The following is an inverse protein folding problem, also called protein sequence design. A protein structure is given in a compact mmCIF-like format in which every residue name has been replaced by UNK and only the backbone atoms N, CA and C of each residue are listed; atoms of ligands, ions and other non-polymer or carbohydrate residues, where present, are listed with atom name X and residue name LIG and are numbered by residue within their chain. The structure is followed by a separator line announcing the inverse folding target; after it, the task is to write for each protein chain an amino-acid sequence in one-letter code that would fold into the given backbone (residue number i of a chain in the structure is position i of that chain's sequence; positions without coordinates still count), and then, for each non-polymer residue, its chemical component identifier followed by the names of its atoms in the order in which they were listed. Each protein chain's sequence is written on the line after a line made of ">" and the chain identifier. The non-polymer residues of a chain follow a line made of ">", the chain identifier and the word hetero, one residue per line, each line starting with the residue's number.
data_IF_885326616937
#
_entry.id   IF_885326616937
#
_cell.length_a   1.000
_cell.length_b   1.000
_cell.length_c   1.000
_cell.angle_alpha   90.00
_cell.angle_beta   90.00
_cell.angle_gamma   90.00
#
_symmetry.space_group_name_H-M   'P 1'
#
loop_
_entity.id
_entity.type
_entity.pdbx_description
1 polymer ?
#
# COMPACT_ATOMS: atom_id res chain seq x y z
N UNK A 1 18.36 -28.90 8.21
CA UNK A 1 17.37 -28.28 9.19
C UNK A 1 18.38 -27.34 9.38
N UNK A 2 18.18 -25.88 9.16
CA UNK A 2 18.64 -24.67 9.54
C UNK A 2 18.72 -24.02 10.60
N UNK A 3 19.62 -23.46 11.59
CA UNK A 3 19.47 -23.34 12.45
C UNK A 3 17.99 -21.75 13.20
N UNK A 4 17.22 -22.33 13.89
CA UNK A 4 16.15 -21.42 13.62
C UNK A 4 17.09 -20.42 14.60
N UNK A 5 16.81 -19.02 13.68
CA UNK A 5 17.67 -18.27 14.56
C UNK A 5 16.07 -17.41 15.18
N UNK A 6 16.78 -17.29 16.51
CA UNK A 6 16.49 -16.74 17.77
C UNK A 6 16.74 -15.35 18.15
N UNK A 7 15.73 -14.51 18.30
CA UNK A 7 15.61 -12.81 18.16
C UNK A 7 14.67 -12.48 19.96
N UNK A 8 15.69 -11.98 20.41
CA UNK A 8 14.87 -11.37 21.57
C UNK A 8 14.58 -9.86 21.43
N UNK A 9 13.61 -9.53 21.90
CA UNK A 9 13.25 -8.40 21.19
C UNK A 9 11.99 -7.48 22.29
N UNK A 10 12.11 -6.38 22.78
CA UNK A 10 10.92 -5.87 23.43
C UNK A 10 9.30 -6.12 22.51
N UNK A 11 9.10 -5.86 21.68
CA UNK A 11 8.46 -5.71 20.78
C UNK A 11 8.57 -5.95 19.14
N UNK A 12 7.32 -7.00 19.07
CA UNK A 12 7.47 -7.93 17.57
C UNK A 12 6.46 -6.62 16.98
N UNK A 13 6.57 -6.19 15.49
CA UNK A 13 5.52 -5.34 14.92
C UNK A 13 5.40 -6.18 13.24
N UNK A 14 4.55 -6.66 13.05
CA UNK A 14 4.07 -7.23 11.93
C UNK A 14 3.41 -5.63 11.22
N UNK A 15 3.51 -5.55 9.72
CA UNK A 15 3.73 -4.97 8.51
C UNK A 15 4.73 -3.81 8.91
N UNK A 16 6.16 -3.46 7.95
CA UNK A 16 6.35 -2.48 7.90
C UNK A 16 6.17 -1.01 6.90
N UNK A 17 4.78 -0.78 6.85
CA UNK A 17 4.06 0.11 6.38
C UNK A 17 4.48 1.37 7.37
N UNK A 18 3.71 2.63 7.07
CA UNK A 18 4.06 3.82 7.70
C UNK A 18 3.64 3.67 9.28
N UNK A 19 2.75 3.14 9.51
CA UNK A 19 2.37 2.71 11.16
C UNK A 19 3.53 2.14 11.90
N UNK A 20 3.63 0.94 10.93
CA UNK A 20 4.77 0.07 11.80
C UNK A 20 6.39 0.45 11.93
N UNK A 21 6.72 1.41 11.27
CA UNK A 21 7.59 2.38 10.66
C UNK A 21 7.76 3.27 12.08
N UNK A 22 6.06 3.75 12.10
CA UNK A 22 6.36 4.91 13.16
C UNK A 22 6.13 4.54 14.82
N UNK A 23 5.87 3.32 14.57
CA UNK A 23 5.92 2.54 15.60
C UNK A 23 7.06 2.20 16.62
N UNK A 24 7.99 2.21 15.61
CA UNK A 24 9.55 1.26 15.86
C UNK A 24 10.87 2.46 16.08
N UNK A 25 9.92 3.30 15.39
CA UNK A 25 11.08 4.52 15.76
C UNK A 25 10.57 5.41 16.91
N UNK A 26 9.39 5.12 17.32
CA UNK A 26 8.59 5.66 18.77
C UNK A 26 9.27 5.15 19.92
N UNK A 27 9.80 3.56 19.59
CA UNK A 27 10.38 2.63 20.88
C UNK A 27 11.29 2.55 20.81
N UNK A 28 12.20 2.97 19.60
CA UNK A 28 13.78 3.41 19.98
C UNK A 28 13.77 4.34 20.12
N UNK A 29 13.32 5.84 20.40
CA UNK A 29 13.19 7.29 20.96
C UNK A 29 13.27 6.73 22.38
N UNK A 30 12.97 5.79 22.95
CA UNK A 30 12.52 5.41 24.57
C UNK A 30 13.35 4.53 24.37
N UNK A 31 14.30 3.74 23.65
CA UNK A 31 15.22 2.76 24.52
C UNK A 31 14.47 1.34 24.09
N UNK A 32 13.68 1.52 23.64
CA UNK A 32 13.11 0.20 23.61
C UNK A 32 13.57 -0.36 21.52
N UNK A 33 14.10 -2.23 21.88
CA UNK A 33 13.98 -2.48 20.45
C UNK A 33 12.94 -3.18 20.21
N UNK A 34 13.17 -3.25 18.66
CA UNK A 34 12.04 -3.63 18.06
C UNK A 34 12.59 -4.64 16.97
N UNK A 35 11.58 -5.43 16.67
CA UNK A 35 11.21 -6.17 14.96
C UNK A 35 10.24 -5.96 14.34
N UNK A 36 10.61 -5.34 13.25
CA UNK A 36 9.87 -5.08 12.18
C UNK A 36 10.00 -6.37 11.20
N UNK A 37 8.54 -7.19 10.93
CA UNK A 37 8.27 -8.33 9.85
C UNK A 37 7.44 -7.70 8.55
N UNK A 38 8.19 -7.76 7.76
CA UNK A 38 7.01 -7.09 6.68
C UNK A 38 7.35 -7.97 5.30
N UNK A 39 6.55 -8.19 4.60
CA UNK A 39 5.70 -9.24 3.69
C UNK A 39 6.32 -8.82 2.57
N UNK A 40 6.62 -7.65 2.37
CA UNK A 40 7.34 -7.05 0.88
C UNK A 40 8.88 -7.36 0.86
N UNK A 41 9.66 -7.16 0.09
CA UNK A 41 10.97 -7.15 -0.13
C UNK A 41 11.73 -6.03 -0.03
N UNK A 42 10.74 -5.26 0.16
CA UNK A 42 10.86 -2.99 0.86
C UNK A 42 10.00 -2.71 2.31
N UNK A 43 10.01 -1.73 2.73
CA UNK A 43 9.96 -1.05 3.74
C UNK A 43 8.52 0.11 3.04
N UNK A 44 7.47 0.57 3.83
CA UNK A 44 6.47 1.71 3.47
C UNK A 44 5.24 1.09 3.31
N UNK A 45 5.15 0.10 2.68
CA UNK A 45 3.69 -0.46 2.32
C UNK A 45 3.35 0.52 1.43
N UNK A 46 2.22 0.79 1.04
CA UNK A 46 1.32 1.46 -0.28
C UNK A 46 2.11 2.50 -0.05
N UNK A 47 2.20 3.45 1.05
CA UNK A 47 2.49 4.58 0.65
C UNK A 47 4.01 4.98 0.22
N UNK A 48 4.81 4.34 0.08
CA UNK A 48 6.02 3.87 -0.73
C UNK A 48 5.69 4.66 -2.20
N UNK A 49 4.36 3.66 -2.40
CA UNK A 49 4.27 3.70 -3.82
C UNK A 49 3.91 5.23 -4.66
N UNK A 50 3.62 6.01 -3.95
CA UNK A 50 3.06 7.41 -4.30
C UNK A 50 4.28 8.47 -4.60
N UNK A 51 3.70 8.72 -6.20
CA UNK A 51 4.44 9.98 -6.55
C UNK A 51 4.81 11.03 -6.14
N UNK A 52 5.52 11.75 -5.76
CA UNK A 52 5.85 13.18 -4.71
C UNK A 52 6.91 14.40 -5.72
N UNK A 53 6.28 14.95 -5.62
CA UNK A 53 6.86 16.37 -5.93
C UNK A 53 6.40 16.40 -7.43
N UNK A 54 5.56 16.29 -8.12
CA UNK A 54 5.38 16.21 -9.27
C UNK A 54 4.92 17.33 -9.90
N UNK A 55 4.15 18.35 -8.86
CA UNK A 55 3.78 19.33 -9.17
C UNK A 55 4.65 20.18 -8.39
N UNK A 56 4.23 21.95 -9.03
CA UNK A 56 4.91 22.87 -8.12
C UNK A 56 4.53 23.14 -6.87
N UNK A 57 3.52 22.93 -6.57
CA UNK A 57 3.17 22.75 -5.40
C UNK A 57 2.64 21.85 -4.51
N UNK A 58 2.83 21.55 -3.18
CA UNK A 58 2.99 20.27 -2.53
C UNK A 58 1.43 20.22 -2.48
N UNK A 59 1.10 18.92 -2.34
CA UNK A 59 -0.21 18.81 -2.40
C UNK A 59 -0.95 17.79 -1.16
N UNK A 60 0.21 18.20 0.27
CA UNK A 60 -0.25 17.33 1.41
C UNK A 60 0.02 15.77 1.51
N UNK A 61 0.34 14.98 0.66
CA UNK A 61 -0.14 13.71 0.31
C UNK A 61 0.88 13.08 1.73
N UNK A 62 1.09 13.55 2.31
CA UNK A 62 2.64 12.24 3.33
C UNK A 62 3.51 11.36 2.55
N UNK A 63 3.61 11.72 1.43
CA UNK A 63 4.10 10.63 0.58
C UNK A 63 6.04 10.66 1.18
N UNK A 64 6.27 11.92 1.38
CA UNK A 64 7.79 12.16 1.52
C UNK A 64 8.01 11.83 3.57
N UNK A 65 6.88 12.24 4.25
CA UNK A 65 6.99 11.19 5.15
C UNK A 65 7.44 9.92 5.95
N UNK A 66 6.61 8.91 4.83
CA UNK A 66 7.35 7.91 4.08
C UNK A 66 8.40 7.54 4.17
N UNK A 67 9.41 8.46 3.40
CA UNK A 67 11.14 8.20 2.98
C UNK A 67 11.58 8.46 4.44
N UNK A 68 10.92 9.59 5.15
CA UNK A 68 11.76 10.16 6.14
C UNK A 68 11.48 9.04 7.67
N UNK A 69 10.33 7.83 7.01
CA UNK A 69 10.20 7.14 8.09
C UNK A 69 11.10 5.80 8.07
N UNK A 70 11.06 5.57 6.49
CA UNK A 70 12.01 4.27 5.94
C UNK A 70 13.50 4.37 6.75
N UNK A 71 14.07 6.42 5.97
CA UNK A 71 15.35 6.39 6.75
C UNK A 71 15.35 6.26 8.22
N UNK A 72 14.67 6.31 8.88
CA UNK A 72 14.63 6.71 10.37
C UNK A 72 14.83 5.31 11.11
N UNK A 73 13.85 4.74 10.47
CA UNK A 73 14.16 3.13 11.25
C UNK A 73 15.23 2.03 10.84
N UNK A 74 15.49 2.97 9.28
CA UNK A 74 17.21 1.90 9.17
C UNK A 74 18.54 2.62 9.27
N UNK A 75 18.62 3.59 10.00
CA UNK A 75 19.44 4.27 10.81
C UNK A 75 19.21 3.71 12.04
N UNK A 76 18.44 3.05 12.96
CA UNK A 76 18.34 3.14 14.58
C UNK A 76 18.74 1.37 14.42
N UNK A 77 20.00 1.12 15.53
CA UNK A 77 20.40 0.00 15.56
C UNK A 77 19.37 -0.47 16.93
N UNK A 78 18.41 -0.06 17.33
CA UNK A 78 17.62 -0.99 18.04
C UNK A 78 16.63 -1.14 16.98
N UNK A 79 16.15 -1.17 15.83
CA UNK A 79 15.19 -1.27 15.27
C UNK A 79 15.82 -2.41 14.10
N UNK A 80 15.27 -4.13 14.20
CA UNK A 80 15.63 -5.17 13.09
C UNK A 80 14.65 -5.01 12.38
N UNK A 81 14.79 -5.38 11.13
CA UNK A 81 14.00 -5.38 10.07
C UNK A 81 14.36 -7.41 9.24
N UNK A 82 12.88 -7.53 9.26
CA UNK A 82 12.71 -8.59 8.45
C UNK A 82 11.98 -8.78 7.04
N UNK A 83 12.46 -8.59 5.96
CA UNK A 83 11.82 -8.35 4.69
C UNK A 83 10.91 -9.55 4.27
N UNK A 84 10.59 -9.57 2.71
CA UNK A 84 9.65 -10.81 2.27
C UNK A 84 9.45 -11.94 3.58
N UNK A 85 9.00 -11.66 4.86
CA UNK A 85 8.55 -12.45 5.53
C UNK A 85 7.05 -11.98 6.19
N UNK A 86 6.72 -13.30 6.80
CA UNK A 86 5.17 -13.27 7.27
C UNK A 86 5.54 -13.67 8.33
N UNK A 87 4.26 -14.26 9.63
CA UNK A 87 4.20 -15.01 10.98
C UNK A 87 3.32 -15.64 10.48
N UNK A 88 4.13 -17.13 10.91
CA UNK A 88 3.42 -18.21 10.57
C UNK A 88 2.33 -19.21 12.08
N UNK A 89 3.26 -18.18 13.03
CA UNK A 89 2.41 -18.94 14.45
C UNK A 89 2.75 -18.10 15.19
N UNK A 90 2.13 -17.80 16.35
CA UNK A 90 2.44 -16.71 17.51
C UNK A 90 1.29 -17.46 18.50
N UNK A 91 2.28 -17.88 20.02
CA UNK A 91 1.96 -18.05 20.87
C UNK A 91 2.29 -16.95 21.84
N UNK A 92 1.47 -17.14 23.21
CA UNK A 92 2.06 -16.59 24.89
C UNK A 92 1.99 -17.28 25.58
N UNK A 93 3.48 -17.47 25.86
CA UNK A 93 3.76 -18.36 27.16
C UNK A 93 4.16 -17.12 28.32
N UNK A 94 3.39 -17.20 29.89
CA UNK A 94 3.18 -15.75 30.65
C UNK A 94 3.66 -15.02 30.28
N UNK A 95 4.64 -13.99 30.07
CA UNK A 95 4.35 -12.49 29.52
C UNK A 95 4.74 -12.49 28.10
N UNK A 96 6.03 -13.51 27.69
CA UNK A 96 5.92 -13.80 26.91
C UNK A 96 5.70 -14.01 25.31
N UNK A 97 5.27 -13.58 24.30
CA UNK A 97 5.26 -14.07 22.79
C UNK A 97 6.47 -14.71 22.42
N UNK A 98 5.97 -15.87 21.80
CA UNK A 98 7.03 -16.75 20.98
C UNK A 98 6.07 -16.82 19.46
N UNK A 99 6.68 -16.40 18.39
CA UNK A 99 6.71 -15.61 17.23
C UNK A 99 7.52 -16.86 16.25
N UNK A 100 7.01 -17.22 15.11
CA UNK A 100 7.69 -17.90 14.05
C UNK A 100 7.81 -17.04 12.83
N UNK A 101 8.39 -16.66 12.05
CA UNK A 101 8.44 -15.84 11.17
C UNK A 101 9.05 -16.51 10.17
N UNK A 102 8.65 -16.96 8.75
CA UNK A 102 8.91 -17.38 8.17
C UNK A 102 9.29 -16.71 7.13
N UNK A 103 10.94 -16.33 6.62
CA UNK A 103 11.24 -15.59 5.55
C UNK A 103 11.31 -16.54 3.93
N UNK A 104 10.62 -15.79 3.07
CA UNK A 104 10.70 -16.27 1.25
C UNK A 104 12.32 -15.90 1.18
N UNK A 105 12.57 -17.08 0.58
CA UNK A 105 13.95 -17.14 -0.10
C UNK A 105 14.36 -15.70 -1.06
N UNK A 106 15.37 -14.79 -0.05
CA UNK A 106 16.15 -14.01 -0.44
C UNK A 106 17.20 -14.25 -1.92
N UNK A 107 16.72 -13.94 -3.04
CA UNK A 107 17.16 -14.23 -4.14
C UNK A 107 18.22 -13.50 -4.57
N UNK A 108 17.99 -11.85 -4.81
CA UNK A 108 19.02 -10.96 -4.51
C UNK A 108 19.43 -10.38 -3.21
N UNK A 109 20.89 -10.45 -2.99
CA UNK A 109 21.29 -10.23 -2.10
C UNK A 109 21.33 -8.46 -1.68
N UNK A 110 20.96 -7.70 -0.41
CA UNK A 110 21.29 -5.91 -1.09
C UNK A 110 22.57 -5.67 -0.63
N UNK A 111 23.48 -6.23 -0.02
CA UNK A 111 24.73 -5.94 0.19
C UNK A 111 25.81 -5.93 -0.63
N UNK A 112 25.18 -7.11 -1.65
CA UNK A 112 26.52 -7.09 -2.85
C UNK A 112 26.09 -6.47 -4.14
N UNK A 113 24.75 -5.87 -4.09
CA UNK A 113 23.88 -5.73 -5.08
C UNK A 113 24.09 -3.96 -5.11
N UNK A 114 24.63 -3.72 -6.47
CA UNK A 114 24.49 -2.02 -6.79
C UNK A 114 23.56 -1.39 -7.48
N UNK A 115 22.43 -2.11 -7.73
CA UNK A 115 21.21 -1.90 -8.62
C UNK A 115 21.37 -1.28 -9.78
N UNK A 116 22.27 -1.85 -10.81
CA UNK A 116 22.62 -1.70 -12.10
C UNK A 116 21.26 -2.10 -12.81
N UNK A 117 20.71 -2.65 -12.51
CA UNK A 117 19.06 -3.31 -13.39
C UNK A 117 19.72 -4.23 -14.09
N UNK A 118 20.61 -4.64 -14.74
CA UNK A 118 21.06 -6.13 -15.80
C UNK A 118 20.01 -6.95 -15.80
N UNK A 119 19.64 -7.42 -14.09
CA UNK A 119 19.02 -8.72 -14.34
C UNK A 119 17.93 -8.29 -14.85
N UNK A 120 17.09 -7.28 -14.74
CA UNK A 120 15.96 -6.39 -15.39
C UNK A 120 15.40 -6.77 -16.73
N UNK A 121 16.84 -6.15 -17.19
CA UNK A 121 17.11 -6.20 -18.78
C UNK A 121 16.99 -7.73 -19.12
N UNK A 122 17.89 -8.46 -18.66
CA UNK A 122 17.93 -9.94 -18.95
C UNK A 122 16.97 -10.88 -18.72
N UNK A 123 16.36 -10.50 -18.02
CA UNK A 123 14.92 -11.57 -17.74
C UNK A 123 14.01 -11.50 -18.76
N UNK A 124 13.89 -12.63 -19.33
CA UNK A 124 13.12 -13.21 -20.25
C UNK A 124 11.82 -12.86 -20.11
N UNK A 125 10.91 -12.85 -18.71
CA UNK A 125 9.78 -12.49 -18.49
C UNK A 125 9.87 -11.61 -18.08
N UNK A 126 8.78 -10.48 -18.67
CA UNK A 126 8.82 -8.79 -18.48
C UNK A 126 7.95 -8.91 -16.97
N UNK A 127 8.22 -7.86 -16.26
CA UNK A 127 7.91 -7.91 -14.82
C UNK A 127 8.26 -9.00 -13.62
N UNK A 128 8.72 -10.31 -14.03
CA UNK A 128 9.42 -10.97 -13.12
C UNK A 128 10.53 -10.81 -11.89
N UNK A 129 11.34 -9.65 -12.87
CA UNK A 129 12.13 -9.25 -11.60
C UNK A 129 11.62 -7.33 -11.89
N UNK A 130 11.72 -6.97 -10.49
CA UNK A 130 10.99 -4.94 -10.51
C UNK A 130 12.21 -4.80 -9.56
N UNK A 131 12.30 -3.33 -10.10
CA UNK A 131 13.06 -2.20 -9.40
C UNK A 131 12.13 -2.07 -7.82
N UNK A 132 13.22 -2.10 -6.78
CA UNK A 132 12.27 -1.39 -5.92
C UNK A 132 11.60 -0.13 -5.72
N UNK A 133 10.46 0.36 -5.21
CA UNK A 133 9.88 1.66 -5.25
C UNK A 133 10.99 2.78 -5.00
N UNK A 134 11.42 2.55 -3.48
CA UNK A 134 12.38 3.33 -3.10
C UNK A 134 13.86 3.13 -3.66
N UNK A 135 14.22 2.58 -4.82
CA UNK A 135 15.61 2.72 -5.87
C UNK A 135 16.68 2.37 -5.15
N UNK A 136 16.23 0.98 -4.26
CA UNK A 136 17.50 0.25 -3.78
C UNK A 136 17.12 -1.18 -4.55
N UNK A 137 17.61 -2.11 -4.20
CA UNK A 137 17.79 -3.64 -4.68
C UNK A 137 16.94 -3.78 -5.46
N UNK A 138 16.82 -4.58 -6.59
CA UNK A 138 15.67 -5.23 -7.50
C UNK A 138 15.24 -6.31 -6.87
N UNK A 139 13.46 -7.12 -6.96
CA UNK A 139 13.47 -8.07 -6.35
C UNK A 139 12.90 -8.73 -7.34
N UNK A 140 12.76 -10.28 -7.08
CA UNK A 140 12.16 -11.41 -7.61
C UNK A 140 10.22 -11.45 -7.36
N UNK A 141 9.79 -11.27 -8.00
CA UNK A 141 8.45 -11.76 -8.26
C UNK A 141 8.34 -13.25 -8.57
N UNK A 142 8.44 -13.97 -7.59
CA UNK A 142 8.92 -15.24 -7.80
C UNK A 142 7.60 -16.16 -8.79
N UNK A 143 6.48 -16.22 -8.14
CA UNK A 143 5.42 -16.99 -8.77
C UNK A 143 4.99 -16.07 -10.91
N UNK A 144 5.71 -14.53 -10.97
CA UNK A 144 5.98 -14.65 -12.56
C UNK A 144 6.86 -15.35 -12.89
N UNK A 145 8.11 -15.46 -12.23
CA UNK A 145 9.13 -16.08 -12.65
C UNK A 145 8.97 -17.40 -13.62
N UNK A 146 9.53 -17.49 -14.54
CA UNK A 146 10.14 -18.67 -15.51
C UNK A 146 10.01 -19.99 -14.38
N UNK A 147 11.21 -19.87 -13.26
CA UNK A 147 11.34 -20.89 -12.15
C UNK A 147 10.23 -21.42 -11.49
N UNK A 148 9.22 -20.76 -11.19
CA UNK A 148 7.61 -21.04 -10.59
C UNK A 148 7.49 -22.18 -11.01
N UNK A 149 7.22 -22.19 -12.24
CA UNK A 149 6.63 -23.43 -13.27
C UNK A 149 7.66 -24.28 -13.97
N UNK A 150 8.69 -24.28 -13.27
CA UNK A 150 9.74 -25.77 -13.23
C UNK A 150 10.62 -25.21 -14.37
N UNK A 151 11.08 -24.39 -14.74
CA UNK A 151 12.29 -23.61 -15.63
C UNK A 151 13.85 -23.74 -15.17
N UNK A 152 14.47 -24.45 -15.45
CA UNK A 152 15.83 -23.94 -14.81
C UNK A 152 16.36 -22.47 -15.35
N UNK A 153 15.63 -21.84 -15.69
CA UNK A 153 16.27 -20.43 -16.09
C UNK A 153 17.17 -20.03 -15.29
N UNK A 154 18.61 -18.86 -15.46
CA UNK A 154 19.21 -18.69 -15.06
C UNK A 154 20.07 -17.51 -15.64
N UNK A 155 18.84 -17.13 -16.50
CA UNK A 155 19.34 -15.10 -17.28
C UNK A 155 19.47 -14.14 -16.28
N UNK A 156 19.00 -14.50 -15.16
CA UNK A 156 19.73 -12.57 -14.26
C UNK A 156 20.41 -13.40 -13.29
N UNK A 157 20.79 -14.23 -13.02
CA UNK A 157 21.63 -14.78 -12.29
C UNK A 157 23.50 -14.70 -13.19
N UNK A 158 23.36 -15.13 -14.30
CA UNK A 158 24.52 -15.16 -15.13
C UNK A 158 24.59 -13.69 -15.24
N UNK A 159 23.31 -12.99 -15.78
CA UNK A 159 24.17 -11.85 -16.31
C UNK A 159 24.36 -10.56 -14.71
N UNK A 160 24.32 -11.02 -14.04
CA UNK A 160 24.54 -10.14 -12.88
C UNK A 160 26.27 -10.10 -12.37
N UNK A 161 26.49 -8.53 -12.22
CA UNK A 161 28.27 -8.81 -12.51
C UNK A 161 28.56 -8.55 -11.54
N UNK A 162 27.82 -8.39 -10.22
CA UNK A 162 28.38 -8.77 -8.80
C UNK A 162 27.85 -9.64 -7.93
N UNK A 163 27.44 -11.23 -8.89
CA UNK A 163 27.18 -12.34 -8.67
C UNK A 163 25.81 -12.44 -6.71
N UNK A 164 25.45 -10.95 -7.04
CA UNK A 164 24.22 -10.45 -5.93
C UNK A 164 23.25 -11.80 -6.56
N UNK A 165 23.10 -12.44 -6.84
CA UNK A 165 21.54 -12.87 -6.85
C UNK A 165 21.89 -14.87 -6.85
N UNK A 166 21.41 -15.16 -6.29
CA UNK A 166 21.14 -16.83 -5.53
C UNK A 166 19.84 -16.88 -5.84
N UNK A 167 19.37 -17.87 -7.15
CA UNK A 167 18.20 -18.83 -7.47
C UNK A 167 18.00 -20.19 -6.76
N UNK A 168 18.90 -20.85 -6.07
CA UNK A 168 18.82 -21.63 -4.94
C UNK A 168 18.54 -21.34 -3.20
N UNK A 169 18.52 -19.95 -3.08
CA UNK A 169 18.40 -19.75 -1.70
C UNK A 169 16.69 -20.22 -1.36
N UNK A 170 16.85 -20.80 0.13
CA UNK A 170 15.55 -21.44 0.88
C UNK A 170 15.06 -20.29 1.58
N UNK A 171 13.97 -20.93 2.55
CA UNK A 171 13.29 -20.40 3.09
C UNK A 171 14.14 -19.93 4.62
N UNK A 172 14.18 -19.35 5.60
CA UNK A 172 14.79 -18.90 6.99
C UNK A 172 13.47 -18.57 7.86
N UNK A 173 13.78 -19.72 8.67
CA UNK A 173 13.10 -19.64 9.97
C UNK A 173 13.52 -18.96 11.16
N UNK A 174 12.67 -17.76 11.54
CA UNK A 174 13.01 -16.87 12.98
C UNK A 174 12.63 -17.22 13.87
N UNK A 175 12.68 -17.23 15.24
CA UNK A 175 11.73 -17.47 16.49
C UNK A 175 12.28 -16.42 17.37
N UNK A 176 11.30 -15.34 17.07
CA UNK A 176 11.10 -14.30 17.50
C UNK A 176 10.33 -13.92 19.33
N UNK A 177 11.16 -14.00 20.06
CA UNK A 177 10.09 -13.67 21.27
C UNK A 177 10.25 -12.47 21.69
N UNK A 178 9.10 -11.51 22.53
CA UNK A 178 9.08 -10.29 22.93
C UNK A 178 7.95 -10.42 23.58
N UNK A 179 7.86 -9.33 24.36
CA UNK A 179 6.99 -8.69 25.53
C UNK A 179 5.99 -8.20 24.69
N UNK A 180 5.55 -8.04 24.18
CA UNK A 180 4.25 -7.28 23.17
C UNK A 180 4.21 -7.43 21.86
N UNK A 181 3.28 -7.58 20.90
CA UNK A 181 2.91 -7.56 19.08
C UNK A 181 2.02 -6.20 19.14
N UNK A 182 2.65 -5.84 17.82
CA UNK A 182 2.20 -4.58 17.26
C UNK A 182 1.59 -5.08 15.82
N UNK A 183 0.25 -5.01 15.36
CA UNK A 183 -0.37 -5.71 14.20
C UNK A 183 0.12 -4.40 13.20
N UNK A 184 0.51 -4.04 12.04
CA UNK A 184 0.49 -2.83 11.43
C UNK A 184 0.15 -3.31 9.92
N UNK A 185 -0.47 -4.38 9.87
CA UNK A 185 -0.65 -5.14 8.42
C UNK A 185 -1.34 -4.13 7.34
N UNK A 186 -2.14 -2.46 7.66
CA UNK A 186 -2.47 -1.91 6.73
C UNK A 186 -3.71 -2.08 6.14
N UNK A 187 -4.01 -2.36 4.64
CA UNK A 187 -5.21 -2.87 4.43
C UNK A 187 -4.87 -3.03 2.68
N UNK A 188 -6.25 -3.79 2.13
CA UNK A 188 -5.70 -4.48 0.93
C UNK A 188 -6.46 -3.47 0.32
N UNK A 189 -6.00 -2.83 -0.70
CA UNK A 189 -6.95 -2.47 -2.09
C UNK A 189 -8.23 -3.33 -2.36
N UNK A 190 -9.50 -2.20 -2.80
CA UNK A 190 -10.17 -2.68 -3.26
C UNK A 190 -9.99 -3.89 -4.33
N UNK A 191 -10.48 -4.74 -5.00
CA UNK A 191 -10.54 -5.31 -6.44
C UNK A 191 -11.93 -4.53 -7.03
N UNK A 192 -11.44 -3.83 -8.11
CA UNK A 192 -13.06 -3.49 -9.13
C UNK A 192 -12.87 -4.22 -9.99
N UNK A 193 -12.78 -5.39 -9.81
CA UNK A 193 -13.16 -6.53 -10.92
C UNK A 193 -14.68 -6.88 -10.01
N UNK A 194 -14.86 -6.84 -8.24
CA UNK A 194 -16.08 -6.46 -7.74
C UNK A 194 -17.33 -5.96 -8.68
N UNK A 195 -16.87 -4.54 -9.20
CA UNK A 195 -18.06 -3.92 -9.99
C UNK A 195 -18.00 -3.54 -11.04
N UNK A 196 -18.16 -5.21 -11.86
CA UNK A 196 -18.24 -5.37 -13.12
C UNK A 196 -19.13 -4.09 -14.48
N UNK A 197 -20.06 -3.05 -13.18
CA UNK A 197 -20.45 -2.50 -14.40
C UNK A 197 -19.56 -1.02 -14.72
N UNK A 198 -18.06 -1.01 -14.31
CA UNK A 198 -17.29 -0.08 -14.45
C UNK A 198 -16.27 -0.55 -15.57
N UNK A 199 -16.67 -2.20 -16.26
CA UNK A 199 -15.56 -2.63 -16.64
C UNK A 199 -14.37 -2.86 -16.41
N UNK A 200 -13.62 -2.54 -15.99
CA UNK A 200 -11.94 -3.07 -15.22
C UNK A 200 -11.97 -4.40 -15.45
N UNK A 201 -10.40 -4.35 -15.38
CA UNK A 201 -10.23 -5.93 -16.38
C UNK A 201 -10.63 -6.46 -17.81
N UNK A 202 -11.69 -5.70 -18.26
CA UNK A 202 -12.33 -6.60 -19.54
C UNK A 202 -12.47 -5.46 -20.72
N UNK A 203 -12.67 -3.41 -20.08
CA UNK A 203 -12.82 -2.85 -20.97
C UNK A 203 -11.48 -1.85 -21.36
N UNK A 204 -10.40 -1.98 -22.04
CA UNK A 204 -8.67 -1.48 -22.58
C UNK A 204 -9.34 -0.03 -22.01
N UNK A 205 -8.60 0.74 -21.17
CA UNK A 205 -8.50 2.22 -20.82
C UNK A 205 -9.73 2.59 -19.26
N UNK A 206 -9.69 1.34 -18.95
CA UNK A 206 -10.37 1.27 -17.51
C UNK A 206 -9.33 0.94 -16.01
N UNK A 207 -8.96 1.66 -15.57
CA UNK A 207 -7.92 1.71 -15.14
C UNK A 207 -8.16 1.88 -13.51
N UNK A 208 -7.20 0.77 -12.46
CA UNK A 208 -7.11 1.73 -10.95
C UNK A 208 -6.57 3.31 -10.78
N UNK A 209 -6.49 4.06 -9.44
CA UNK A 209 -6.38 5.04 -9.19
C UNK A 209 -4.69 4.77 -8.88
N UNK A 210 -4.38 3.18 -8.57
CA UNK A 210 -3.00 2.70 -8.55
C UNK A 210 -2.36 2.52 -9.20
N UNK A 211 -3.20 2.04 -10.61
CA UNK A 211 -2.63 1.59 -11.88
C UNK A 211 -2.12 3.11 -12.09
N UNK A 212 -2.73 4.20 -12.53
CA UNK A 212 -2.30 5.13 -12.99
C UNK A 212 -1.18 5.83 -12.34
N UNK A 213 -1.25 5.68 -10.89
CA UNK A 213 -0.31 5.84 -10.10
C UNK A 213 1.27 5.57 -10.84
N UNK A 214 0.84 4.35 -10.82
CA UNK A 214 2.45 3.46 -10.93
C UNK A 214 2.65 3.75 -12.68
N UNK A 215 1.68 4.13 -13.45
CA UNK A 215 2.01 4.33 -14.97
C UNK A 215 2.59 6.07 -15.07
N UNK A 216 2.02 6.61 -14.10
CA UNK A 216 2.55 8.14 -14.23
C UNK A 216 3.78 7.96 -13.56
N UNK A 217 4.32 7.20 -12.86
CA UNK A 217 5.62 7.00 -11.77
C UNK A 217 7.05 6.72 -12.94
N UNK A 218 6.44 5.63 -13.98
CA UNK A 218 7.18 4.83 -14.80
C UNK A 218 7.18 5.72 -16.40
N UNK A 219 6.92 6.69 -16.18
CA UNK A 219 6.19 7.82 -17.26
C UNK A 219 5.47 6.81 -18.57
N UNK A 220 4.82 6.03 -18.53
CA UNK A 220 4.15 4.64 -19.00
C UNK A 220 2.65 5.15 -19.85
N UNK A 221 2.22 6.21 -18.94
CA UNK A 221 1.12 6.59 -18.82
C UNK A 221 0.48 7.45 -20.52
N UNK A 222 0.31 6.94 -21.41
CA UNK A 222 -0.09 7.26 -22.95
C UNK A 222 -1.72 7.62 -22.99
N UNK A 223 -1.78 8.81 -23.40
CA UNK A 223 -3.52 8.62 -23.90
C UNK A 223 -3.63 8.99 -25.64
N UNK A 224 -3.82 8.09 -26.22
CA UNK A 224 -4.10 8.74 -27.64
C UNK A 224 -5.83 8.97 -27.69
N UNK A 225 -5.76 10.00 -28.25
CA UNK A 225 -7.72 10.35 -28.27
C UNK A 225 -7.72 9.85 -30.12
N UNK A 226 -8.82 9.23 -29.53
CA UNK A 226 -9.27 8.55 -31.06
C UNK A 226 -9.31 9.32 -32.29
N UNK A 227 -10.48 10.91 -31.92
CA UNK A 227 -11.07 11.21 -32.39
C UNK A 227 -11.36 12.82 -32.04
N UNK A 228 -10.38 13.82 -30.90
CA UNK A 228 -10.86 14.71 -30.57
C UNK A 228 -9.24 15.13 -30.69
N UNK A 229 -8.69 16.25 -30.70
CA UNK A 229 -7.68 16.81 -30.66
C UNK A 229 -6.74 16.70 -28.97
N UNK A 230 -7.90 16.58 -28.04
CA UNK A 230 -7.66 16.61 -26.37
C UNK A 230 -8.03 15.74 -26.06
N UNK A 231 -7.53 14.97 -25.11
CA UNK A 231 -7.81 13.63 -24.76
C UNK A 231 -8.64 14.26 -23.06
N UNK A 232 -9.66 13.15 -22.86
CA UNK A 232 -10.29 13.22 -21.71
C UNK A 232 -10.27 12.27 -21.04
N UNK A 233 -10.40 12.10 -19.23
CA UNK A 233 -10.30 11.46 -18.20
C UNK A 233 -10.90 11.54 -17.25
N UNK A 234 -11.71 10.26 -17.40
CA UNK A 234 -12.85 10.24 -16.08
C UNK A 234 -12.47 9.93 -14.83
N UNK A 235 -12.36 10.27 -13.66
CA UNK A 235 -12.32 9.95 -12.79
C UNK A 235 -13.34 9.41 -11.46
N UNK A 236 -13.66 8.42 -11.26
CA UNK A 236 -15.07 8.09 -10.62
C UNK A 236 -14.41 7.30 -9.14
N UNK A 237 -15.33 7.99 -8.38
CA UNK A 237 -14.80 8.10 -6.81
C UNK A 237 -15.46 7.01 -6.08
N UNK A 238 -15.79 7.19 -4.73
CA UNK A 238 -16.28 5.77 -3.86
C UNK A 238 -16.19 3.86 -4.81
N UNK A 239 -15.38 3.96 -5.41
CA UNK A 239 -15.40 1.99 -6.08
C UNK A 239 -14.82 1.45 -4.91
N UNK A 240 -15.71 0.73 -4.22
CA UNK A 240 -16.02 -0.76 -3.07
C UNK A 240 -15.81 0.60 -2.39
N UNK A 241 -16.41 1.56 -1.97
CA UNK A 241 -16.50 2.46 -0.16
C UNK A 241 -18.46 2.86 -0.40
N UNK A 242 -18.49 2.77 0.68
CA UNK A 242 -19.94 3.63 0.55
C UNK A 242 -21.12 3.41 -0.50
N UNK A 243 -21.26 1.25 -0.20
CA UNK A 243 -21.90 0.67 -0.94
C UNK A 243 -22.57 0.04 -0.06
N UNK A 244 -24.01 0.54 0.24
CA UNK A 244 -24.64 -1.44 1.12
C UNK A 244 -24.77 -2.52 0.18
N UNK A 245 -24.50 -2.53 -1.11
CA UNK A 245 -24.88 -3.87 -1.79
C UNK A 245 -23.99 -4.75 -1.72
N UNK A 246 -22.59 -4.47 -1.56
CA UNK A 246 -21.22 -4.98 -1.16
C UNK A 246 -20.98 -5.10 0.64
N UNK A 247 -21.53 -4.96 1.01
CA UNK A 247 -21.48 -4.78 2.29
C UNK A 247 -20.57 -3.55 2.63
N UNK A 248 -20.00 -2.68 1.92
CA UNK A 248 -19.08 -1.83 2.13
C UNK A 248 -19.81 0.33 2.68
N UNK A 249 -20.27 0.06 3.63
CA UNK A 249 -20.77 1.30 4.10
C UNK A 249 -20.46 2.36 4.78
N UNK A 250 -19.01 2.02 4.82
CA UNK A 250 -18.14 3.01 5.49
C UNK A 250 -16.97 3.89 3.95
N UNK A 251 -16.87 5.51 4.78
CA UNK A 251 -16.15 5.74 3.57
C UNK A 251 -14.25 5.24 3.77
N UNK A 252 -13.60 5.17 2.43
CA UNK A 252 -12.11 4.73 2.94
C UNK A 252 -11.31 6.04 3.04
N UNK A 253 -12.07 7.33 3.56
CA UNK A 253 -11.39 8.66 3.61
C UNK A 253 -10.28 9.43 3.18
N UNK A 254 -9.75 8.81 2.41
CA UNK A 254 -8.61 8.99 1.58
C UNK A 254 -9.13 9.39 -0.23
N UNK A 255 -9.78 8.73 -0.56
CA UNK A 255 -9.79 8.39 -1.61
C UNK A 255 -10.64 9.72 -2.75
N UNK A 256 -10.95 10.64 -1.72
CA UNK A 256 -11.41 12.09 -2.77
C UNK A 256 -10.03 12.80 -2.56
N UNK A 257 -9.47 13.09 -1.70
CA UNK A 257 -7.82 13.58 -1.80
C UNK A 257 -7.00 13.09 -2.05
N UNK A 258 -6.84 11.55 -2.37
CA UNK A 258 -5.97 11.25 -3.53
C UNK A 258 -6.44 11.16 -4.88
N UNK A 259 -7.46 10.94 -4.97
CA UNK A 259 -8.03 11.20 -6.55
C UNK A 259 -7.66 12.70 -7.03
N UNK A 260 -7.91 13.59 -6.63
CA UNK A 260 -7.83 14.73 -6.63
C UNK A 260 -6.73 15.67 -6.92
N UNK A 261 -5.60 15.01 -5.89
CA UNK A 261 -3.76 15.09 -6.10
C UNK A 261 -3.56 14.18 -7.25
N UNK A 262 -3.75 13.16 -7.91
CA UNK A 262 -3.57 12.06 -8.93
C UNK A 262 -4.58 13.03 -10.09
N UNK A 263 -5.10 13.73 -10.28
CA UNK A 263 -5.78 14.58 -10.98
C UNK A 263 -5.22 15.51 -11.69
N UNK A 264 -4.86 16.35 -10.58
CA UNK A 264 -3.30 17.46 -10.59
C UNK A 264 -2.57 17.09 -11.06
N UNK A 265 -1.64 15.28 -10.82
CA UNK A 265 -0.40 15.28 -10.64
C UNK A 265 -0.67 15.03 -12.52
N UNK A 266 -1.82 14.64 -13.31
CA UNK A 266 -1.75 14.20 -14.35
C UNK A 266 -1.72 15.21 -15.63
N UNK A 267 -2.56 16.33 -14.87
CA UNK A 267 -2.57 17.38 -15.79
C UNK A 267 -1.32 18.23 -15.39
N UNK A 268 -0.74 18.20 -14.71
CA UNK A 268 0.72 18.88 -14.44
C UNK A 268 1.64 18.15 -15.39
N UNK A 269 1.70 16.55 -15.83
CA UNK A 269 2.06 15.87 -16.73
C UNK A 269 1.60 15.78 -18.29
N UNK A 270 0.58 16.15 -18.25
CA UNK A 270 -0.34 15.99 -19.26
C UNK A 270 -1.29 16.89 -19.66
N UNK A 271 -0.51 18.32 -19.94
CA UNK A 271 -1.09 19.87 -19.81
C UNK A 271 -3.02 20.29 -20.40
N UNK A 272 -2.60 19.27 -21.72
CA UNK A 272 -3.61 19.75 -22.51
C UNK A 272 -4.54 18.49 -22.13
N UNK A 273 -4.59 17.71 -20.95
CA UNK A 273 -6.14 16.83 -20.80
C UNK A 273 -7.02 17.52 -20.30
N UNK A 274 -7.90 17.00 -20.56
CA UNK A 274 -9.54 16.91 -19.60
C UNK A 274 -9.77 16.60 -18.58
N UNK A 275 -9.82 16.63 -17.50
CA UNK A 275 -10.16 15.88 -16.56
C UNK A 275 -11.87 15.98 -15.81
N UNK A 276 -12.58 15.16 -15.82
CA UNK A 276 -13.72 15.05 -15.18
C UNK A 276 -13.82 13.96 -13.97
N UNK A 277 -14.05 14.63 -12.37
CA UNK A 277 -13.73 13.88 -11.70
C UNK A 277 -15.34 13.75 -11.02
N UNK A 278 -16.37 12.53 -11.46
CA UNK A 278 -17.67 11.81 -10.58
C UNK A 278 -17.65 11.39 -9.36
N UNK A 279 -18.43 12.47 -8.59
CA UNK A 279 -18.52 12.09 -7.14
C UNK A 279 -19.90 12.27 -6.54
N UNK A 280 -20.43 11.67 -5.15
CA UNK A 280 -21.32 12.30 -4.78
C UNK A 280 -21.29 13.24 -3.50
N UNK A 281 -20.14 13.41 -2.63
CA UNK A 281 -19.77 14.18 -1.79
C UNK A 281 -18.37 13.85 -1.93
N UNK A 282 -17.71 15.12 -1.38
CA UNK A 282 -16.03 14.94 -1.53
C UNK A 282 -16.08 15.08 0.06
N UNK A 283 -15.26 14.57 0.38
CA UNK A 283 -14.97 14.45 2.41
C UNK A 283 -13.63 15.06 2.22
N UNK A 284 -13.68 15.72 3.55
CA UNK A 284 -12.54 16.94 3.94
C UNK A 284 -12.19 16.69 4.92
N UNK A 285 -11.74 15.89 5.27
CA UNK A 285 -10.55 14.92 6.66
C UNK A 285 -9.48 15.58 6.56
N UNK A 286 -9.00 16.49 5.86
CA UNK A 286 -7.52 16.67 6.05
C UNK A 286 -7.45 18.38 6.14
N UNK A 287 -6.52 19.28 7.40
CA UNK A 287 -6.40 20.54 7.29
C UNK A 287 -6.62 21.28 6.15
N UNK A 288 -7.31 22.64 5.83
CA UNK A 288 -6.99 23.26 4.25
C UNK A 288 -7.67 22.60 3.22
N UNK A 289 -8.49 21.63 3.30
CA UNK A 289 -8.71 20.55 2.13
C UNK A 289 -9.65 21.13 1.16
N UNK A 290 -10.37 22.05 2.28
CA UNK A 290 -11.79 22.93 0.93
C UNK A 290 -10.75 24.07 0.22
N UNK A 291 -9.57 24.88 0.92
CA UNK A 291 -8.98 25.99 0.00
C UNK A 291 -8.30 24.42 -1.25
N UNK A 292 -7.88 23.78 -0.92
CA UNK A 292 -7.51 22.57 -2.21
C UNK A 292 -8.92 22.19 -3.01
N UNK A 293 -9.51 22.09 -2.65
CA UNK A 293 -10.96 21.64 -4.05
C UNK A 293 -11.12 22.84 -4.22
N UNK A 294 -11.21 23.60 -4.12
CA UNK A 294 -11.18 25.35 -4.67
C UNK A 294 -10.14 25.45 -6.13
N UNK A 295 -9.30 25.47 -5.84
CA UNK A 295 -8.26 25.30 -6.68
C UNK A 295 -8.23 24.24 -7.63
N UNK A 296 -7.94 23.00 -7.29
CA UNK A 296 -8.69 21.67 -8.00
C UNK A 296 -9.98 22.00 -8.82
N UNK A 297 -11.21 22.54 -8.46
CA UNK A 297 -12.48 22.73 -9.49
C UNK A 297 -11.77 24.09 -10.44
N UNK A 298 -10.93 24.92 -10.09
CA UNK A 298 -10.19 25.71 -11.64
C UNK A 298 -9.78 24.88 -12.51
N UNK A 299 -9.29 23.88 -12.11
CA UNK A 299 -8.07 22.89 -12.88
C UNK A 299 -9.18 21.95 -14.08
N UNK A 300 -10.34 20.86 -12.92
CA UNK A 300 -10.62 20.01 -13.26
C UNK A 300 -12.25 20.41 -13.36
N UNK A 301 -12.93 19.64 -14.08
CA UNK A 301 -14.61 18.76 -14.35
C UNK A 301 -14.75 18.67 -13.04
N UNK A 302 -15.69 19.36 -11.72
CA UNK A 302 -15.73 18.58 -11.08
C UNK A 302 -17.71 18.18 -10.80
N UNK A 303 -18.06 17.22 -11.56
CA UNK A 303 -18.90 16.07 -11.68
C UNK A 303 -19.58 15.78 -10.35
N UNK A 304 -20.87 16.32 -9.72
CA UNK A 304 -21.64 15.71 -8.82
C UNK A 304 -23.01 15.12 -9.16
N UNK A 305 -21.78 13.96 -9.54
CA UNK A 305 -23.10 12.47 -9.83
C UNK A 305 -22.33 11.10 -9.79
N UNK A 306 -23.06 10.37 -9.83
CA UNK A 306 -22.59 8.63 -9.54
C UNK A 306 -23.06 8.06 -11.02
N UNK A 307 -21.82 7.60 -11.02
CA UNK A 307 -21.64 6.42 -12.95
C UNK A 307 -21.93 5.27 -12.67
N UNK A 308 -23.19 4.93 -13.78
CA UNK A 308 -23.98 3.65 -13.18
C UNK A 308 -23.13 2.83 -13.67
N UNK A 309 -22.96 3.16 -15.00
CA UNK A 309 -21.79 2.20 -16.37
C UNK A 309 -20.90 2.98 -16.72
N UNK A 310 -19.75 2.34 -17.33
CA UNK A 310 -18.89 2.12 -18.12
C UNK A 310 -18.58 1.54 -19.11
N UNK A 311 -18.95 1.73 -20.61
CA UNK A 311 -18.44 0.50 -21.90
C UNK A 311 -18.05 1.12 -23.07
N UNK A 312 -17.28 0.16 -23.35
CA UNK A 312 -16.80 0.72 -25.08
C UNK A 312 -17.32 1.70 -26.01
N UNK A 313 -17.19 2.53 -26.52
CA UNK A 313 -17.68 3.31 -27.56
C UNK A 313 -17.46 2.46 -28.83
N UNK A 314 -18.59 2.67 -29.34
CA UNK A 314 -18.55 2.19 -30.83
C UNK A 314 -17.88 3.21 -31.85
N UNK A 315 -17.37 4.10 -31.50
CA UNK A 315 -16.69 5.11 -32.08
C UNK A 315 -15.08 4.95 -31.81
N UNK A 316 -14.82 4.44 -30.82
CA UNK A 316 -13.52 4.13 -29.98
C UNK A 316 -13.67 4.84 -28.74
N UNK A 317 -12.66 3.98 -27.57
CA UNK A 317 -12.25 5.14 -26.43
C UNK A 317 -13.70 4.31 -25.13
N UNK A 318 -14.25 5.59 -24.43
CA UNK A 318 -15.28 4.53 -23.72
C UNK A 318 -16.26 5.62 -23.30
N UNK A 319 -17.47 5.28 -23.06
CA UNK A 319 -18.70 5.89 -22.45
C UNK A 319 -19.12 5.75 -21.12
N UNK A 320 -19.42 6.71 -20.50
CA UNK A 320 -19.45 6.79 -18.86
C UNK A 320 -21.09 7.03 -18.81
N UNK A 321 -21.86 6.64 -18.13
CA UNK A 321 -23.26 6.92 -18.00
C UNK A 321 -24.16 7.21 -16.41
N UNK A 322 -24.38 8.29 -16.71
CA UNK A 322 -24.31 9.10 -15.09
C UNK A 322 -25.77 9.73 -15.34
N UNK A 323 -26.22 10.24 -14.24
CA UNK A 323 -27.75 11.45 -14.36
C UNK A 323 -27.21 12.64 -14.17
N UNK A 324 -27.79 13.51 -15.08
CA UNK A 324 -27.08 14.95 -14.80
C UNK A 324 -27.88 15.45 -13.32
N UNK A 325 -27.71 16.85 -13.13
CA UNK A 325 -28.45 17.80 -12.09
C UNK A 325 -29.53 17.78 -12.49
N UNK A 326 -30.15 17.50 -14.12
CA UNK A 326 -31.21 17.62 -14.30
C UNK A 326 -31.85 16.29 -14.98
N UNK A 327 -31.49 15.08 -14.16
CA UNK A 327 -32.16 13.99 -13.98
C UNK A 327 -32.54 13.37 -14.95
N UNK A 328 -31.58 13.69 -16.24
CA UNK A 328 -31.38 13.08 -17.18
C UNK A 328 -30.18 11.90 -17.53
N UNK A 329 -30.42 11.04 -18.51
CA UNK A 329 -29.19 10.03 -18.58
C UNK A 329 -28.45 11.09 -19.44
N UNK A 330 -27.29 10.89 -19.33
CA UNK A 330 -26.01 11.07 -20.06
C UNK A 330 -25.34 10.38 -20.39
N UNK A 331 -24.94 9.99 -21.12
CA UNK A 331 -23.65 8.86 -22.20
C UNK A 331 -22.55 9.76 -22.27
N UNK A 332 -21.79 10.00 -21.96
CA UNK A 332 -20.25 11.24 -21.98
C UNK A 332 -19.35 10.02 -22.40
N UNK A 333 -18.30 10.51 -23.38
CA UNK A 333 -16.95 9.93 -23.84
C UNK A 333 -15.45 10.39 -23.33
N UNK A 334 -15.50 9.54 -23.02
CA UNK A 334 -13.61 9.46 -22.28
C UNK A 334 -12.66 8.49 -23.58
N UNK A 335 -11.47 9.01 -23.29
CA UNK A 335 -10.61 7.83 -23.06
C UNK A 335 -9.53 7.52 -22.45
N UNK A 336 -9.95 7.43 -21.23
CA UNK A 336 -9.71 6.16 -20.15
C UNK A 336 -10.40 7.01 -18.96
N UNK A 337 -10.64 5.96 -18.62
CA UNK A 337 -11.80 5.61 -16.92
C UNK A 337 -10.77 5.12 -15.63
N UNK A 338 -10.55 6.01 -14.36
CA UNK A 338 -9.63 5.82 -13.29
C UNK A 338 -10.53 5.52 -12.29
N UNK A 339 -10.58 4.22 -11.58
CA UNK A 339 -11.52 3.97 -10.28
C UNK A 339 -10.91 4.50 -9.07
N UNK A 340 -11.14 5.64 -8.57
CA UNK A 340 -10.31 5.56 -7.13
C UNK A 340 -11.31 4.69 -6.36
N UNK A 341 -10.15 3.58 -6.26
CA UNK A 341 -10.72 2.43 -5.40
C UNK A 341 -10.72 2.78 -3.67
N UNK A 342 -11.42 1.92 -3.16
CA UNK A 342 -11.43 1.91 -1.62
C UNK A 342 -10.53 1.56 -0.68
N UNK A 343 -10.33 1.04 0.44
CA UNK A 343 -9.95 0.18 1.43
C UNK A 343 -10.49 -0.64 2.11
N UNK A 344 -10.41 -1.33 1.64
CA UNK A 344 -11.11 -2.99 2.07
C UNK A 344 -10.03 -3.33 3.65
N UNK A 345 -10.66 -3.92 4.77
CA UNK A 345 -9.45 -4.96 5.48
C UNK A 345 -8.42 -5.50 5.12
N UNK A 346 -7.56 -6.04 5.73
CA UNK A 346 -6.38 -6.48 5.71
C UNK A 346 -7.21 -7.94 5.13
N UNK A 347 -6.59 -8.39 4.77
CA UNK A 347 -6.51 -10.07 4.49
C UNK A 347 -5.89 -10.56 5.64
N UNK A 348 -6.34 -12.24 6.44
CA UNK A 348 -6.38 -13.29 7.29
C UNK A 348 -4.74 -12.79 7.13
N UNK A 349 -4.32 -12.88 8.37
CA UNK A 349 -2.81 -13.49 9.11
C UNK A 349 -2.94 -14.37 9.78
N UNK A 350 -2.54 -15.60 9.22
CA UNK A 350 -1.96 -16.51 10.09
C UNK A 350 -1.25 -16.54 11.78
N UNK A 351 -1.80 -16.92 12.75
CA UNK A 351 -1.30 -16.76 14.21
C UNK A 351 -2.13 -15.49 14.47
N UNK A 352 -2.60 -14.92 13.68
CA UNK A 352 -3.56 -13.32 14.13
C UNK A 352 -5.11 -14.09 14.49
N UNK A 353 -5.78 -15.01 14.80
CA UNK A 353 -7.24 -15.58 14.68
C UNK A 353 -7.48 -15.23 16.09
N UNK A 354 -6.53 -14.77 17.11
CA UNK A 354 -6.85 -14.23 18.34
C UNK A 354 -7.70 -12.87 18.57
N UNK A 355 -6.95 -12.03 17.37
CA UNK A 355 -7.55 -10.66 17.39
C UNK A 355 -9.26 -10.67 16.90
N UNK A 356 -10.47 -9.91 17.25
CA UNK A 356 -11.52 -9.91 16.87
C UNK A 356 -11.33 -8.79 15.39
N UNK A 357 -12.73 -8.58 15.08
CA UNK A 357 -13.46 -7.77 13.44
C UNK A 357 -13.85 -6.93 14.06
N UNK A 358 -13.85 -5.91 13.27
CA UNK A 358 -15.25 -4.72 13.51
C UNK A 358 -16.45 -5.34 12.53
N UNK A 359 -17.26 -4.70 12.56
CA UNK A 359 -19.17 -5.42 11.55
C UNK A 359 -18.02 -4.82 10.18
N UNK A 360 -17.12 -4.21 9.79
CA UNK A 360 -15.63 -4.06 8.61
C UNK A 360 -15.24 -5.02 8.22
N UNK A 361 -14.55 -5.95 9.16
CA UNK A 361 -13.91 -6.87 8.98
C UNK A 361 -12.48 -6.50 9.55
N UNK A 362 -12.42 -5.15 9.67
CA UNK A 362 -10.78 -4.32 10.63
C UNK A 362 -10.70 -5.26 11.61
N UNK A 363 -9.44 -5.18 12.14
CA UNK A 363 -8.69 -5.56 13.63
C UNK A 363 -9.47 -5.12 14.68
N UNK A 364 -9.60 -5.55 15.71
CA UNK A 364 -10.11 -4.64 17.56
C UNK A 364 -8.90 -5.43 17.83
N UNK A 365 -8.08 -4.58 18.96
CA UNK A 365 -6.58 -4.66 19.46
C UNK A 365 -7.90 -5.76 20.90
N UNK A 366 -6.51 -6.15 20.87
CA UNK A 366 -6.45 -7.19 22.39
C UNK A 366 -5.48 -6.72 23.63
N UNK A 367 -5.70 -5.31 23.43
CA UNK A 367 -4.23 -4.89 24.47
C UNK A 367 -4.44 -5.39 25.84
N UNK A 368 -5.44 -5.96 26.80
CA UNK A 368 -5.05 -6.18 27.72
C UNK A 368 -4.52 -7.68 27.53
N UNK A 369 -4.28 -8.37 26.41
CA UNK A 369 -3.67 -10.18 25.78
C UNK A 369 -2.17 -9.44 25.54
N UNK A 370 -1.48 -8.18 25.40
CA UNK A 370 -0.36 -7.41 24.94
C UNK A 370 -0.37 -7.33 23.48
N UNK A 371 -1.39 -7.84 22.48
CA UNK A 371 -1.78 -7.52 21.51
C UNK A 371 -2.38 -5.81 21.39
N UNK A 372 -1.59 -4.98 19.92
CA UNK A 372 -1.98 -3.71 19.70
C UNK A 372 -2.27 -3.69 18.14
N UNK A 373 -2.91 -2.69 18.01
CA UNK A 373 -3.35 -2.88 16.39
C UNK A 373 -2.88 -0.87 16.38
N UNK A 374 -2.15 -1.19 14.55
CA UNK A 374 -2.00 0.41 14.29
C UNK A 374 -2.16 0.81 13.22
N UNK A 375 -2.12 1.72 12.73
CA UNK A 375 -2.56 2.10 11.70
C UNK A 375 -4.16 1.48 10.47
N UNK A 376 -4.00 1.47 8.96
CA UNK A 376 -5.42 0.94 8.55
C UNK A 376 -5.67 0.03 8.25
N UNK A 377 -5.33 -1.19 9.57
CA UNK A 377 -5.61 -2.25 9.42
C UNK A 377 -6.79 -2.51 10.49
N UNK A 378 -6.86 -1.10 11.59
CA UNK A 378 -7.51 -0.72 12.28
C UNK A 378 -8.93 -0.10 11.52
N UNK A 379 -8.50 0.22 10.35
CA UNK A 379 -9.69 0.61 9.63
C UNK A 379 -9.42 1.87 8.91
N UNK A 380 -9.98 2.63 7.47
CA UNK A 380 -9.61 3.67 6.80
C UNK A 380 -8.87 5.16 7.28
N UNK A 381 -7.46 5.41 7.35
CA UNK A 381 -6.45 6.26 7.47
C UNK A 381 -5.94 7.05 6.40
N UNK A 382 -5.31 8.02 6.47
CA UNK A 382 -4.39 9.11 5.82
C UNK A 382 -3.24 8.18 6.29
N UNK A 383 -1.90 8.88 5.81
CA UNK A 383 -0.76 8.63 6.39
C UNK A 383 -0.41 8.99 7.53
N UNK A 384 -0.65 10.19 7.41
CA UNK A 384 -0.83 10.97 8.78
C UNK A 384 -1.16 10.56 9.99
N UNK A 385 -2.27 10.43 9.18
CA UNK A 385 -3.48 9.95 11.14
C UNK A 385 -2.83 8.62 11.14
N UNK A 386 -2.02 7.35 10.21
CA UNK A 386 -1.38 6.41 10.24
C UNK A 386 -0.74 6.36 11.62
N UNK A 387 0.73 7.51 11.11
CA UNK A 387 1.21 8.07 11.53
C UNK A 387 1.11 8.44 13.18
N UNK A 388 0.50 8.97 13.54
CA UNK A 388 -0.05 9.94 14.42
C UNK A 388 -0.57 8.57 15.43
N UNK A 389 -1.32 8.02 14.92
CA UNK A 389 -1.99 6.65 15.80
C UNK A 389 -0.92 5.47 16.60
N UNK A 390 -0.20 5.25 15.70
CA UNK A 390 0.75 4.58 15.57
C UNK A 390 2.08 4.99 16.77
N UNK A 391 2.05 6.22 16.88
CA UNK A 391 3.24 7.07 17.75
C UNK A 391 1.81 6.45 19.31
N UNK A 392 0.72 6.86 19.34
CA UNK A 392 -0.28 6.70 20.19
C UNK A 392 -0.02 5.08 21.03
N UNK A 393 -0.05 4.36 19.81
CA UNK A 393 -0.03 2.70 20.00
C UNK A 393 1.03 2.42 20.59
N UNK A 394 2.45 3.21 20.35
CA UNK A 394 3.60 2.61 20.94
C UNK A 394 3.68 3.17 22.56
N UNK A 395 2.75 4.49 22.97
CA UNK A 395 3.14 4.78 24.48
C UNK A 395 2.42 3.94 25.22
N UNK A 396 1.45 3.36 24.60
CA UNK A 396 0.36 2.40 25.49
C UNK A 396 0.85 1.00 25.19
N UNK A 397 1.84 0.30 24.19
CA UNK A 397 2.52 -0.47 24.43
C UNK A 397 3.93 -0.99 25.71
N UNK A 398 4.63 0.82 25.62
CA UNK A 398 5.24 1.10 26.84
C UNK A 398 4.77 0.45 27.90
N UNK A 399 3.49 1.34 28.24
CA UNK A 399 3.03 1.22 29.19
C UNK A 399 2.75 -0.03 29.80
N UNK A 400 1.90 -0.96 29.14
CA UNK A 400 2.05 -2.11 29.00
C UNK A 400 2.89 -3.27 29.24
N UNK A 401 3.70 -2.88 28.89
CA UNK A 401 5.42 -3.67 29.23
C UNK A 401 6.38 -3.07 30.61
N UNK A 402 5.97 -1.87 31.21
CA UNK A 402 6.10 -1.47 32.37
C UNK A 402 5.47 -2.13 33.57
N UNK A 403 3.93 -2.67 33.17
CA UNK A 403 3.43 -3.33 34.00
C UNK A 403 3.42 -4.53 34.35
N UNK A 404 3.67 -5.26 33.38
CA UNK A 404 4.36 -6.59 33.57
C UNK A 404 5.58 -6.95 33.80
N UNK A 405 6.71 -5.86 34.13
CA UNK A 405 7.84 -6.01 34.65
C UNK A 405 7.15 -5.42 35.86
N UNK A 406 6.66 -4.70 36.81
CA UNK A 406 6.68 -4.70 38.36
C UNK A 406 5.31 -5.41 38.93
N UNK A 407 4.45 -5.92 38.07
CA UNK A 407 3.89 -7.55 38.66
C UNK A 407 4.75 -8.28 39.04
N UNK A 408 6.27 -8.55 38.09
CA UNK A 408 7.05 -9.73 38.28
C UNK A 408 7.72 -9.56 39.56
N UNK A 409 7.78 -8.57 40.19
CA UNK A 409 8.49 -8.45 41.17
C UNK A 409 7.91 -8.05 42.80
N UNK A 410 6.38 -8.22 42.66
CA UNK A 410 5.57 -8.47 43.59
C UNK A 410 5.36 -10.05 44.01
#
# INVERSE_FOLDING_TARGET
>A
MNANQSIETHCLIIGGGVAGLACSQEFAARGFDSVVVEKAPFLGGHGVKLVCKATHVCQNCGACLVTEAIKGSQASPRIAHILSAGLARLRKEGSIFESLIVQEPVRIFPDSCNACGECVQACPVPGAIRMSPVGQTPYIVYDECARSRGDSCTACQDACPRAAINLSASETEFLVRSHAVVVATGFTPFDASEKPRFGYGRIPGVLTALELEDLLRNEQFELTPKERPIPRVAFIQCVGSRDAHIGRNYCSQVCCAYALRLARLLKAKKPDTEITVFYMDIQTFERNFERRLKEAGEELHLCRAIPSEVRASAEGGLEVLYHNSQGTNVWDNFDAVVLSIGMSPPAPVLGLDVLGRDEHGFFQPAADAGIFVAGACQGPKSIVESMRQARAVAERVIGYMKRGERGALD
#
